data_IF_461405863408
#
_entry.id   IF_461405863408
#
_cell.length_a   1.000
_cell.length_b   1.000
_cell.length_c   1.000
_cell.angle_alpha   90.00
_cell.angle_beta   90.00
_cell.angle_gamma   90.00
#
_symmetry.space_group_name_H-M   'P 1'
#
loop_
_entity.id
_entity.type
_entity.pdbx_description
1 polymer ?
#
# COMPACT_ATOMS: atom_id res chain seq x y z
N UNK A 1 -39.18 -4.40 -43.27
CA UNK A 1 -39.35 -4.27 -41.96
C UNK A 1 -37.95 -4.24 -41.79
N UNK A 2 -37.71 -2.96 -41.25
CA UNK A 2 -36.14 -2.80 -40.07
C UNK A 2 -36.52 -1.83 -38.65
N UNK A 3 -36.37 -3.16 -37.80
CA UNK A 3 -36.54 -2.81 -36.43
C UNK A 3 -35.28 -2.02 -35.89
N UNK A 4 -35.48 -0.57 -35.93
CA UNK A 4 -34.57 -0.10 -35.19
C UNK A 4 -34.82 -0.51 -33.84
N UNK A 5 -33.60 -0.82 -32.79
CA UNK A 5 -33.80 -0.79 -31.54
C UNK A 5 -33.04 0.25 -31.03
N UNK A 6 -33.64 1.29 -30.08
CA UNK A 6 -33.18 2.36 -29.25
C UNK A 6 -32.30 1.72 -28.24
N UNK A 7 -30.51 2.00 -28.69
CA UNK A 7 -29.75 1.59 -27.27
C UNK A 7 -29.60 2.85 -26.36
N UNK A 8 -30.36 2.31 -25.08
CA UNK A 8 -30.12 3.07 -24.19
C UNK A 8 -29.11 2.97 -23.38
N UNK A 9 -27.87 3.31 -23.70
CA UNK A 9 -26.58 3.23 -22.65
C UNK A 9 -26.44 3.96 -21.68
N UNK A 10 -27.01 2.86 -20.29
CA UNK A 10 -26.75 3.06 -19.29
C UNK A 10 -25.17 3.39 -18.94
N UNK A 11 -25.08 5.07 -18.59
CA UNK A 11 -23.46 5.29 -18.34
C UNK A 11 -23.08 4.43 -17.32
N UNK A 12 -22.72 3.95 -17.21
CA UNK A 12 -21.71 2.85 -16.06
C UNK A 12 -20.68 3.57 -15.37
N UNK A 13 -21.60 4.09 -14.28
CA UNK A 13 -20.59 5.19 -12.90
C UNK A 13 -19.62 4.07 -12.69
N UNK A 14 -18.45 4.00 -13.25
CA UNK A 14 -17.32 2.82 -12.26
C UNK A 14 -17.08 4.08 -11.29
N UNK A 15 -17.13 3.55 -10.11
CA UNK A 15 -16.69 4.17 -8.91
C UNK A 15 -15.39 3.30 -8.70
N UNK A 16 -14.38 3.90 -9.12
CA UNK A 16 -13.15 3.57 -8.61
C UNK A 16 -12.97 3.73 -7.13
N UNK A 17 -13.22 2.83 -6.36
CA UNK A 17 -12.25 2.64 -4.77
C UNK A 17 -11.06 2.64 -4.67
N UNK A 18 -9.96 3.54 -4.22
CA UNK A 18 -8.74 3.25 -4.27
C UNK A 18 -8.28 1.64 -4.18
N UNK A 19 -7.84 0.95 -5.23
CA UNK A 19 -7.57 -0.48 -4.93
C UNK A 19 -6.17 -0.55 -4.63
N UNK A 20 -5.72 0.07 -3.13
CA UNK A 20 -4.57 0.08 -2.95
C UNK A 20 -4.06 -1.74 -3.60
N UNK A 21 -2.08 -1.46 -3.47
CA UNK A 21 -1.38 -2.57 -3.94
C UNK A 21 -0.87 -3.28 -2.86
N UNK A 22 -1.97 -3.48 -2.04
CA UNK A 22 -2.17 -4.30 -0.73
C UNK A 22 -2.12 -3.50 1.00
N UNK A 23 -1.62 -4.42 1.65
CA UNK A 23 -2.36 -4.01 3.03
C UNK A 23 -1.05 -2.33 3.65
N UNK A 24 0.17 -2.53 3.36
CA UNK A 24 1.23 -1.71 2.95
C UNK A 24 1.00 -0.52 2.46
N UNK A 25 0.42 -0.33 1.15
CA UNK A 25 0.02 0.95 0.95
C UNK A 25 -1.27 1.65 1.61
N UNK A 26 -2.48 1.05 1.70
CA UNK A 26 -3.56 1.11 2.81
C UNK A 26 -2.81 1.68 3.89
N UNK A 27 -2.15 1.01 4.46
CA UNK A 27 -1.65 1.84 6.01
C UNK A 27 -0.47 3.00 5.74
N UNK A 28 0.61 3.22 4.48
CA UNK A 28 0.96 4.50 4.47
C UNK A 28 -0.17 5.57 3.99
N UNK A 29 -1.04 5.31 3.01
CA UNK A 29 -1.97 6.23 3.00
C UNK A 29 -2.81 6.70 4.40
N UNK A 30 -2.82 5.85 5.00
CA UNK A 30 -4.08 6.27 6.14
C UNK A 30 -3.02 7.13 7.55
N UNK A 31 -1.48 6.65 7.26
CA UNK A 31 -0.76 7.42 7.95
C UNK A 31 -0.24 9.15 7.25
N UNK A 32 -0.25 9.09 6.04
CA UNK A 32 -0.21 10.23 5.24
C UNK A 32 -1.14 10.94 5.87
N UNK A 33 -2.69 10.67 5.30
CA UNK A 33 -3.79 11.53 5.80
C UNK A 33 -4.00 11.75 6.89
N UNK A 34 -3.44 10.79 8.01
CA UNK A 34 -3.92 11.65 9.22
C UNK A 34 -2.29 12.81 10.01
N UNK A 35 -1.42 12.94 8.72
CA UNK A 35 -0.39 13.92 9.10
C UNK A 35 0.85 13.41 10.02
N UNK A 36 1.07 11.88 10.43
CA UNK A 36 1.25 11.47 11.09
C UNK A 36 2.61 10.75 10.22
N UNK A 37 4.13 10.58 11.34
CA UNK A 37 5.57 10.32 10.35
C UNK A 37 5.67 8.50 10.74
N UNK A 38 6.04 7.81 10.18
CA UNK A 38 6.36 6.52 10.29
C UNK A 38 6.56 5.80 11.57
N UNK A 39 6.11 5.68 12.29
CA UNK A 39 6.32 5.31 13.77
C UNK A 39 5.22 3.96 13.83
N UNK A 40 5.76 3.36 15.53
CA UNK A 40 5.26 2.28 15.96
C UNK A 40 3.87 3.16 16.49
N UNK A 41 3.88 4.21 17.70
CA UNK A 41 2.96 5.02 17.38
C UNK A 41 1.35 5.17 16.69
N UNK A 42 2.37 6.04 15.27
CA UNK A 42 1.25 6.30 14.50
C UNK A 42 0.63 4.81 13.90
N UNK A 43 0.95 3.95 14.42
CA UNK A 43 0.54 2.45 13.66
C UNK A 43 -0.66 2.22 14.40
N UNK A 44 -0.22 2.05 15.82
CA UNK A 44 -1.30 2.09 17.09
C UNK A 44 -2.65 3.20 16.51
N UNK A 45 -2.39 4.37 16.35
CA UNK A 45 -3.49 5.24 16.47
C UNK A 45 -4.26 4.98 14.52
N UNK A 46 -3.59 4.49 13.23
CA UNK A 46 -4.21 4.47 12.59
C UNK A 46 -5.31 2.90 12.51
N UNK A 47 -4.43 1.64 13.39
CA UNK A 47 -5.16 0.68 13.63
C UNK A 47 -6.59 0.53 13.39
N UNK A 48 -7.68 1.55 13.79
CA UNK A 48 -8.68 1.40 13.85
C UNK A 48 -9.45 1.81 12.36
N UNK A 49 -8.55 2.63 11.88
CA UNK A 49 -9.02 2.84 10.50
C UNK A 49 -8.92 1.61 9.28
N UNK A 50 -7.52 1.16 9.92
CA UNK A 50 -7.33 -0.06 8.75
C UNK A 50 -8.40 -0.92 8.97
N UNK A 51 -8.50 -1.63 10.09
CA UNK A 51 -9.49 -2.15 10.51
C UNK A 51 -10.62 -1.83 9.79
N UNK A 52 -11.92 -0.82 10.07
CA UNK A 52 -12.46 -0.38 9.29
C UNK A 52 -12.45 -0.99 8.11
N UNK A 53 -11.29 -0.30 7.36
CA UNK A 53 -11.18 -0.54 5.66
C UNK A 53 -11.50 -2.00 5.15
N UNK A 54 -10.81 -2.93 6.19
CA UNK A 54 -10.94 -4.48 6.18
C UNK A 54 -12.49 -4.93 6.70
N UNK A 55 -13.24 -4.30 7.31
CA UNK A 55 -14.21 -4.71 7.27
C UNK A 55 -15.12 -4.49 6.50
N UNK A 56 -15.04 -3.66 5.29
CA UNK A 56 -15.47 -3.14 4.17
C UNK A 56 -15.31 -3.88 2.80
N UNK A 57 -14.39 -5.35 3.07
CA UNK A 57 -13.33 -5.55 2.10
C UNK A 57 -14.38 -7.05 1.84
N UNK A 58 -15.42 -7.19 1.17
CA UNK A 58 -16.51 -7.95 1.87
C UNK A 58 -17.08 -8.78 0.08
N UNK A 59 -16.37 -8.54 -0.86
CA UNK A 59 -16.30 -8.86 -2.06
C UNK A 59 -15.23 -9.38 -2.45
N UNK A 60 -13.67 -9.39 -1.95
CA UNK A 60 -12.27 -9.77 -1.98
C UNK A 60 -12.08 -10.89 -2.37
N UNK A 61 -11.08 -11.78 -2.95
CA UNK A 61 -10.88 -13.05 -2.96
C UNK A 61 -10.26 -13.37 -2.04
N UNK A 62 -10.36 -14.63 -1.05
CA UNK A 62 -9.83 -14.90 0.38
C UNK A 62 -8.16 -15.14 0.37
N UNK A 63 -7.97 -15.43 -0.85
CA UNK A 63 -6.20 -15.28 -0.92
C UNK A 63 -5.74 -13.82 -0.86
N UNK A 64 -6.14 -12.45 -1.06
CA UNK A 64 -6.08 -11.28 -1.19
C UNK A 64 -6.16 -10.43 0.06
N UNK A 65 -6.97 -11.27 0.70
CA UNK A 65 -7.45 -10.74 2.18
C UNK A 65 -7.05 -11.35 2.88
N UNK A 66 -6.44 -12.08 2.90
CA UNK A 66 -5.05 -13.18 3.77
C UNK A 66 -3.71 -12.03 4.28
N UNK A 67 -3.59 -11.65 2.88
CA UNK A 67 -1.73 -10.74 3.29
C UNK A 67 -2.67 -9.61 4.39
N UNK A 68 -3.82 -9.16 4.49
CA UNK A 68 -4.35 -7.84 5.12
C UNK A 68 -4.30 -8.69 6.20
N UNK A 69 -5.26 -9.77 6.83
CA UNK A 69 -5.38 -10.15 8.14
C UNK A 69 -4.06 -10.25 9.00
N UNK A 70 -3.16 -10.87 7.97
CA UNK A 70 -1.31 -11.02 8.77
C UNK A 70 -0.75 -9.55 9.30
N UNK A 71 -1.59 -8.61 8.49
CA UNK A 71 -0.90 -7.04 9.00
C UNK A 71 -1.97 -6.33 10.13
N UNK A 72 -3.21 -7.00 9.87
CA UNK A 72 -4.15 -6.82 10.92
C UNK A 72 -4.04 -7.07 12.19
N UNK A 73 -3.84 -8.44 12.22
CA UNK A 73 -3.03 -8.64 13.18
C UNK A 73 -1.62 -8.48 14.63
N UNK A 74 -0.87 -7.55 13.30
CA UNK A 74 0.46 -7.12 13.95
C UNK A 74 -0.05 -6.08 14.50
N UNK A 75 -1.08 -5.15 13.81
CA UNK A 75 -1.02 -3.78 13.91
C UNK A 75 -2.22 -4.01 15.54
N UNK A 76 -2.92 -4.94 15.96
CA UNK A 76 -3.58 -5.34 16.65
C UNK A 76 -2.41 -5.89 18.18
N UNK A 77 -2.21 -6.04 17.84
CA UNK A 77 -0.53 -6.58 18.67
C UNK A 77 0.30 -5.26 19.08
N UNK A 78 0.71 -4.39 18.22
CA UNK A 78 1.48 -3.36 18.44
C UNK A 78 0.42 -1.88 19.14
N UNK A 79 -0.58 -2.58 18.68
CA UNK A 79 -1.90 -1.44 20.23
C UNK A 79 -2.57 -2.24 21.39
N UNK A 80 -2.13 -3.10 21.31
CA UNK A 80 -2.17 -3.98 23.21
C UNK A 80 -1.27 -3.71 23.67
N UNK A 81 0.37 -3.96 22.89
CA UNK A 81 1.28 -3.36 23.82
C UNK A 81 1.67 -1.65 23.91
N UNK A 82 1.27 -0.73 22.86
CA UNK A 82 0.95 0.41 23.41
C UNK A 82 0.13 0.92 24.62
N UNK A 83 -0.68 0.29 24.97
CA UNK A 83 -1.83 0.58 25.98
C UNK A 83 -1.40 -0.24 27.19
N UNK A 84 -0.64 -1.13 27.36
CA UNK A 84 -0.45 -1.51 28.77
C UNK A 84 0.92 -0.94 29.01
N UNK A 85 0.46 -0.52 30.65
CA UNK A 85 1.20 -0.09 31.45
C UNK A 85 3.02 -0.27 31.90
N UNK A 86 3.18 -2.22 31.57
CA UNK A 86 4.44 -2.17 31.48
C UNK A 86 4.49 -3.36 29.97
N UNK A 87 5.38 -3.26 29.60
CA UNK A 87 5.80 -4.11 28.07
C UNK A 87 6.08 -5.55 28.44
N UNK A 88 5.37 -5.99 27.62
CA UNK A 88 5.70 -7.96 27.99
C UNK A 88 7.79 -7.72 27.94
N UNK A 89 8.12 -8.37 28.58
CA UNK A 89 9.54 -8.68 28.58
C UNK A 89 9.89 -9.56 26.96
N UNK A 90 10.56 -8.96 26.31
CA UNK A 90 11.08 -9.52 25.22
C UNK A 90 12.57 -10.71 25.48
N UNK A 91 12.37 -11.54 25.19
CA UNK A 91 13.54 -12.40 25.00
C UNK A 91 14.62 -11.58 24.11
N UNK A 92 16.14 -12.13 24.70
CA UNK A 92 17.27 -11.27 23.90
C UNK A 92 17.48 -12.12 22.84
N UNK A 93 17.04 -10.60 21.50
CA UNK A 93 17.47 -11.06 20.05
C UNK A 93 15.86 -11.63 19.62
N UNK A 94 14.90 -11.00 20.29
CA UNK A 94 13.53 -11.21 19.74
C UNK A 94 13.20 -9.98 19.54
N UNK A 95 12.67 -9.83 18.02
CA UNK A 95 12.47 -7.84 17.07
C UNK A 95 11.05 -7.71 17.78
N UNK A 96 11.31 -6.23 17.72
CA UNK A 96 9.72 -5.97 17.83
C UNK A 96 9.32 -5.88 17.02
N UNK A 97 7.76 -6.45 16.83
CA UNK A 97 6.68 -6.39 15.44
C UNK A 97 6.06 -4.73 15.37
N UNK A 98 6.53 -4.23 15.88
CA UNK A 98 6.21 -2.89 15.38
C UNK A 98 7.30 -2.36 14.74
N UNK A 99 8.68 -2.07 15.31
CA UNK A 99 9.90 -1.69 14.91
C UNK A 99 10.06 -2.34 13.39
N UNK A 100 9.87 -3.69 13.28
CA UNK A 100 9.74 -4.48 11.98
C UNK A 100 8.43 -4.09 10.82
N UNK A 101 8.01 -3.99 11.61
CA UNK A 101 6.15 -3.11 10.69
C UNK A 101 6.50 -1.58 9.71
N UNK A 102 7.66 -1.00 10.93
CA UNK A 102 7.96 0.57 10.71
C UNK A 102 9.03 0.27 9.65
N UNK A 103 10.03 -0.30 9.59
CA UNK A 103 10.99 -0.03 8.78
C UNK A 103 10.21 -0.82 7.32
N UNK A 104 9.82 -1.55 7.52
CA UNK A 104 8.69 -2.38 6.05
C UNK A 104 8.27 -1.32 5.17
N UNK A 105 7.05 -0.20 6.25
CA UNK A 105 7.01 0.89 5.22
C UNK A 105 7.55 1.60 4.87
N UNK A 106 8.79 2.27 6.06
CA UNK A 106 9.42 2.88 5.16
C UNK A 106 10.30 2.58 3.79
N UNK A 107 10.76 1.06 3.74
CA UNK A 107 10.89 0.67 2.71
C UNK A 107 9.85 0.38 1.88
N UNK A 108 8.92 0.55 1.85
CA UNK A 108 8.05 0.44 1.16
C UNK A 108 7.74 2.14 0.05
N UNK A 109 7.82 2.88 1.29
CA UNK A 109 7.44 4.50 0.80
C UNK A 109 8.98 4.54 -0.03
N UNK A 110 9.83 4.29 0.19
CA UNK A 110 11.66 4.59 -0.53
C UNK A 110 10.68 4.05 -2.05
N UNK A 111 10.62 2.77 -2.04
CA UNK A 111 10.25 1.78 -3.41
C UNK A 111 9.01 2.83 -4.19
N UNK A 112 8.32 3.20 -3.41
CA UNK A 112 6.77 4.05 -4.12
C UNK A 112 7.80 5.00 -4.73
N UNK A 113 7.96 5.89 -3.94
CA UNK A 113 8.75 7.05 -4.74
C UNK A 113 9.23 7.15 -6.04
N UNK A 114 10.29 6.14 -5.94
CA UNK A 114 11.07 5.93 -6.85
C UNK A 114 10.59 5.04 -7.71
N UNK A 115 9.23 4.23 -8.23
CA UNK A 115 8.56 3.76 -8.73
C UNK A 115 7.98 5.03 -9.34
N UNK A 116 7.58 5.65 -8.54
CA UNK A 116 6.78 7.19 -9.34
C UNK A 116 7.74 8.05 -10.41
N UNK A 117 9.21 8.16 -9.30
CA UNK A 117 10.09 8.95 -10.63
C UNK A 117 10.03 8.35 -11.69
N UNK A 118 10.00 6.73 -11.76
CA UNK A 118 10.69 6.10 -12.87
C UNK A 118 9.21 6.03 -14.10
N UNK A 119 8.06 6.20 -13.71
CA UNK A 119 7.07 6.34 -14.33
C UNK A 119 7.32 7.44 -14.81
N UNK A 120 7.57 8.67 -14.45
CA UNK A 120 7.76 10.05 -14.43
C UNK A 120 8.42 10.02 -15.90
N UNK A 121 9.60 9.44 -15.82
CA UNK A 121 10.50 9.50 -17.01
C UNK A 121 10.13 8.67 -17.97
N UNK A 122 9.54 7.49 -17.84
CA UNK A 122 8.98 7.03 -18.89
C UNK A 122 8.02 7.67 -19.84
N UNK A 123 6.87 7.89 -19.08
CA UNK A 123 6.08 9.03 -19.32
C UNK A 123 6.48 10.57 -20.63
N UNK A 124 7.39 11.29 -19.65
CA UNK A 124 8.05 12.03 -20.17
C UNK A 124 9.21 11.43 -21.32
N UNK A 125 9.35 10.30 -22.10
CA UNK A 125 9.74 9.65 -23.24
C UNK A 125 11.36 10.04 -23.04
N UNK A 126 12.03 9.73 -21.77
CA UNK A 126 13.50 10.02 -21.61
C UNK A 126 13.64 8.74 -21.99
N UNK A 127 14.59 8.17 -23.05
CA UNK A 127 14.86 7.28 -23.26
C UNK A 127 16.17 7.33 -23.76
N UNK A 128 17.11 6.10 -23.58
CA UNK A 128 18.39 6.03 -24.28
C UNK A 128 18.49 5.48 -25.55
N UNK A 129 19.28 5.52 -26.84
CA UNK A 129 19.31 4.91 -27.71
C UNK A 129 20.44 4.15 -27.41
N UNK A 130 20.55 2.73 -27.95
CA UNK A 130 22.22 2.18 -28.05
C UNK A 130 22.42 2.78 -29.21
N UNK A 131 23.48 2.46 -29.49
CA UNK A 131 24.30 2.89 -30.51
C UNK A 131 24.78 1.75 -31.21
N UNK A 132 24.31 1.31 -32.40
CA UNK A 132 24.08 -0.45 -32.84
C UNK A 132 25.79 0.27 -33.89
N UNK A 133 26.06 1.11 -34.25
CA UNK A 133 27.16 0.83 -35.17
C UNK A 133 28.26 1.14 -34.35
N UNK A 134 29.93 0.57 -34.61
CA UNK A 134 31.11 0.88 -33.92
C UNK A 134 31.28 2.13 -34.63
N UNK A 135 32.26 3.26 -34.22
CA UNK A 135 33.00 4.14 -34.52
C UNK A 135 33.91 3.84 -35.64
N UNK A 136 33.68 4.91 -36.45
CA UNK A 136 34.83 5.12 -37.95
C UNK A 136 35.94 4.52 -37.31
N UNK A 137 36.85 3.78 -37.67
CA UNK A 137 37.94 3.48 -38.29
C UNK A 137 38.70 4.68 -38.33
N UNK A 138 39.81 5.23 -37.68
CA UNK A 138 41.09 6.26 -38.00
C UNK A 138 41.57 6.12 -39.32
#
# INVERSE_FOLDING_TARGET
>A
MTVSVVAHQVSSIRVETPAFQGPLDLLLHLIERAELDITTIALAQVTEQYLAYLARLEDRSPDEVSAFLVVAARLLQIKSEALLPRLPQREEGEEDPGENLVEQLRLYKAFKERAGWLRQRHQAGLRTFLRTTPPPKA
#
